data_IF_724449226095
#
_entry.id   IF_724449226095
#
_cell.length_a   1.000
_cell.length_b   1.000
_cell.length_c   1.000
_cell.angle_alpha   90.00
_cell.angle_beta   90.00
_cell.angle_gamma   90.00
#
_symmetry.space_group_name_H-M   'P 1'
#
loop_
_entity.id
_entity.type
_entity.pdbx_description
1 polymer ?
#
# COMPACT_ATOMS: atom_id res chain seq x y z
N UNK A 1 -7.34 15.98 -5.22
CA UNK A 1 -7.20 15.67 -6.36
C UNK A 1 -8.21 14.66 -6.48
N UNK A 2 -8.66 13.95 -7.39
CA UNK A 2 -10.07 13.24 -7.63
C UNK A 2 -9.72 12.46 -6.21
N UNK A 3 -8.56 11.79 -5.76
CA UNK A 3 -9.18 10.69 -5.04
C UNK A 3 -9.38 11.14 -3.59
N UNK A 4 -8.99 12.34 -2.99
CA UNK A 4 -9.32 12.88 -2.09
C UNK A 4 -10.88 12.55 -1.96
N UNK A 5 -11.53 12.82 -2.71
CA UNK A 5 -13.33 12.96 -3.17
C UNK A 5 -13.73 11.12 -2.57
N UNK A 6 -13.16 10.58 -2.59
CA UNK A 6 -13.53 9.02 -2.60
C UNK A 6 -13.13 8.32 -1.22
N UNK A 7 -12.86 9.41 -0.31
CA UNK A 7 -12.89 9.00 1.30
C UNK A 7 -14.13 7.76 1.79
N UNK A 8 -15.32 8.23 1.57
CA UNK A 8 -16.68 6.56 1.95
C UNK A 8 -15.99 6.43 0.98
N UNK A 9 -15.76 5.72 -0.12
CA UNK A 9 -14.97 4.56 -0.80
C UNK A 9 -13.82 3.48 -1.04
N UNK A 10 -12.99 4.67 -0.14
CA UNK A 10 -11.48 3.67 0.42
C UNK A 10 -11.74 2.91 2.08
N UNK A 11 -13.13 3.98 2.88
CA UNK A 11 -13.06 2.81 3.51
C UNK A 11 -14.09 1.83 3.36
N UNK A 12 -15.16 1.69 2.88
CA UNK A 12 -15.87 0.41 2.15
C UNK A 12 -14.61 -0.44 1.38
N UNK A 13 -14.03 0.08 0.97
CA UNK A 13 -13.04 -1.01 0.54
C UNK A 13 -12.26 -1.99 1.45
N UNK A 14 -12.27 -1.23 2.70
CA UNK A 14 -10.82 -1.83 3.78
C UNK A 14 -12.28 -2.58 4.38
N UNK A 15 -13.16 -2.00 4.78
CA UNK A 15 -14.38 -2.51 5.13
C UNK A 15 -14.82 -3.85 4.52
N UNK A 16 -15.16 -4.38 3.23
CA UNK A 16 -15.45 -5.49 2.39
C UNK A 16 -13.97 -5.95 2.21
N UNK A 17 -12.97 -6.24 2.24
CA UNK A 17 -12.00 -6.75 2.82
C UNK A 17 -11.33 -7.23 4.06
N UNK A 18 -11.59 -6.98 4.88
CA UNK A 18 -11.76 -7.22 6.44
C UNK A 18 -12.54 -8.45 6.31
N UNK A 19 -13.86 -8.31 5.90
CA UNK A 19 -14.96 -9.12 5.87
C UNK A 19 -14.82 -10.59 4.85
N UNK A 20 -14.04 -10.10 3.92
CA UNK A 20 -13.51 -11.54 3.21
C UNK A 20 -12.39 -11.87 3.86
N UNK A 21 -11.45 -11.75 4.51
CA UNK A 21 -10.45 -12.05 4.81
C UNK A 21 -10.96 -12.64 6.04
N UNK A 22 -11.50 -12.38 6.85
CA UNK A 22 -12.26 -13.07 8.14
C UNK A 22 -13.37 -14.25 7.56
N UNK A 23 -13.55 -13.97 6.63
CA UNK A 23 -14.10 -14.78 5.73
C UNK A 23 -13.70 -16.74 5.27
N UNK A 24 -12.47 -16.23 4.34
CA UNK A 24 -11.76 -17.08 4.22
C UNK A 24 -10.62 -17.30 5.24
N UNK A 25 -10.43 -17.22 6.42
CA UNK A 25 -9.41 -17.29 7.93
C UNK A 25 -10.71 -18.72 8.50
N UNK A 26 -11.92 -18.17 8.49
CA UNK A 26 -13.22 -19.37 9.03
C UNK A 26 -13.28 -20.61 8.34
N UNK A 27 -12.93 -20.30 6.94
CA UNK A 27 -13.06 -21.25 6.21
C UNK A 27 -12.21 -21.96 6.26
N UNK A 28 -10.78 -21.36 6.31
CA UNK A 28 -9.30 -22.44 6.57
C UNK A 28 -9.16 -22.99 7.80
N UNK A 29 -9.94 -22.85 8.78
CA UNK A 29 -9.88 -22.96 10.30
C UNK A 29 -9.02 -23.05 11.03
N UNK A 30 -8.94 -21.53 10.91
CA UNK A 30 -7.77 -20.39 11.72
C UNK A 30 -6.68 -20.70 10.90
N UNK A 31 -5.94 -21.62 10.28
CA UNK A 31 -4.81 -21.63 9.43
C UNK A 31 -4.75 -20.15 8.34
N UNK A 32 -3.97 -19.78 8.06
CA UNK A 32 -3.63 -18.77 7.04
C UNK A 32 -3.18 -19.60 5.64
N UNK A 33 -3.96 -19.51 4.86
CA UNK A 33 -4.01 -20.70 3.81
C UNK A 33 -3.34 -19.25 2.18
N UNK A 34 -2.85 -19.93 1.68
CA UNK A 34 -2.09 -19.65 0.28
C UNK A 34 -3.35 -19.15 -0.61
N UNK A 35 -3.87 -18.12 -0.87
CA UNK A 35 -4.98 -17.89 -1.70
C UNK A 35 -4.30 -17.64 -2.90
N UNK A 36 -4.73 -18.74 -4.36
CA UNK A 36 -4.56 -18.43 -5.80
C UNK A 36 -5.85 -17.50 -6.43
N UNK A 37 -6.08 -16.55 -6.76
CA UNK A 37 -7.13 -16.58 -7.85
C UNK A 37 -6.87 -15.77 -9.10
N UNK A 38 -7.73 -16.34 -10.23
CA UNK A 38 -7.04 -15.38 -11.55
C UNK A 38 -7.93 -13.77 -11.57
N UNK A 39 -8.72 -13.98 -10.75
CA UNK A 39 -9.58 -12.48 -10.18
C UNK A 39 -9.20 -11.29 -9.71
N UNK A 40 -8.63 -10.09 -10.33
CA UNK A 40 -8.21 -9.38 -9.46
C UNK A 40 -8.86 -8.56 -8.45
N UNK A 41 -9.02 -8.40 -7.28
CA UNK A 41 -10.06 -8.83 -6.33
C UNK A 41 -9.75 -7.64 -4.94
N UNK A 42 -8.73 -7.97 -4.24
CA UNK A 42 -8.19 -7.20 -3.18
C UNK A 42 -6.80 -6.56 -3.45
N UNK A 43 -6.06 -7.00 -4.00
CA UNK A 43 -4.60 -6.74 -3.99
C UNK A 43 -4.49 -5.05 -4.43
N UNK A 44 -5.05 -5.29 -5.82
CA UNK A 44 -4.81 -3.56 -6.12
C UNK A 44 -5.69 -2.43 -5.22
N UNK A 45 -6.68 -2.88 -5.28
CA UNK A 45 -8.14 -2.03 -4.51
C UNK A 45 -6.99 -1.32 -2.89
N UNK A 46 -6.61 -2.68 -2.25
CA UNK A 46 -6.12 -2.31 -1.00
C UNK A 46 -4.42 -1.21 -1.22
N UNK A 47 -4.02 -1.78 -2.52
CA UNK A 47 -2.77 -1.47 -2.82
C UNK A 47 -3.20 0.22 -3.29
N UNK A 48 -4.03 0.61 -3.26
CA UNK A 48 -4.74 2.09 -3.78
C UNK A 48 -5.11 2.68 -2.58
N UNK A 49 -5.56 2.18 -1.45
CA UNK A 49 -5.95 2.39 -0.55
C UNK A 49 -4.71 2.85 0.17
N UNK A 50 -3.68 2.09 0.65
CA UNK A 50 -2.49 2.25 1.25
C UNK A 50 -1.65 3.58 0.79
N UNK A 51 -1.28 3.76 -1.06
CA UNK A 51 -0.93 4.17 -1.38
C UNK A 51 -1.64 5.82 -2.05
N UNK A 52 -2.87 5.82 -1.89
CA UNK A 52 -3.60 6.94 -2.19
C UNK A 52 -4.54 7.58 -1.05
N UNK A 53 -5.25 6.92 -0.29
CA UNK A 53 -5.85 7.51 0.64
C UNK A 53 -5.16 8.45 1.48
N UNK A 54 -5.83 9.41 1.69
CA UNK A 54 -4.95 10.38 3.02
C UNK A 54 -5.22 10.19 4.17
N UNK A 55 -6.62 9.35 4.55
CA UNK A 55 -7.01 8.92 5.76
C UNK A 55 -5.58 8.03 6.67
N UNK A 56 -4.80 8.00 7.42
CA UNK A 56 -3.37 7.77 7.96
C UNK A 56 -3.98 6.62 8.82
N UNK A 57 -5.60 6.40 9.32
CA UNK A 57 -6.18 5.38 9.71
C UNK A 57 -6.29 4.04 8.94
N UNK A 58 -6.43 4.58 7.42
CA UNK A 58 -6.73 3.38 6.44
C UNK A 58 -5.58 2.57 6.27
N UNK A 59 -4.63 3.43 5.91
CA UNK A 59 -3.07 2.87 5.05
C UNK A 59 -2.93 1.57 5.68
N UNK A 60 -2.18 1.51 7.29
CA UNK A 60 -1.99 1.04 7.89
C UNK A 60 -2.92 -0.70 7.82
N UNK A 61 -4.18 -0.29 8.03
CA UNK A 61 -5.40 -1.88 7.54
C UNK A 61 -4.99 -1.82 6.37
N UNK A 62 -5.15 -1.36 5.20
CA UNK A 62 -5.00 -1.86 4.43
C UNK A 62 -3.60 -2.70 3.70
N UNK A 63 -2.42 -2.14 4.42
CA UNK A 63 -1.52 -2.68 4.34
C UNK A 63 -1.33 -4.45 5.25
N UNK A 64 -1.77 -4.21 5.73
CA UNK A 64 -1.71 -5.50 7.02
C UNK A 64 -2.71 -6.52 6.27
N UNK A 65 -3.92 -5.91 5.36
CA UNK A 65 -4.70 -6.95 4.61
C UNK A 65 -4.13 -7.35 3.34
N UNK A 66 -2.94 -6.68 2.88
CA UNK A 66 -2.11 -6.85 1.76
C UNK A 66 -1.85 -8.18 3.10
N UNK A 67 -0.96 -8.56 3.67
CA UNK A 67 -0.53 -9.14 4.63
C UNK A 67 -1.43 -11.09 4.41
N UNK A 68 -2.32 -11.02 3.64
CA UNK A 68 -3.00 -12.73 3.96
C UNK A 68 -2.52 -13.87 3.08
N UNK A 69 -1.46 -13.15 2.40
CA UNK A 69 -0.63 -14.11 1.78
C UNK A 69 -1.23 -14.89 0.19
N UNK A 70 -1.52 -13.68 -0.63
CA UNK A 70 -2.92 -14.27 -1.40
C UNK A 70 -1.71 -13.92 -2.83
N UNK A 71 -2.00 -14.84 -3.93
CA UNK A 71 -1.73 -14.59 -5.36
C UNK A 71 -2.68 -14.29 -6.43
N UNK A 72 -2.68 -13.01 -6.88
CA UNK A 72 -4.22 -12.76 -8.13
C UNK A 72 -3.23 -12.46 -9.00
N UNK A 73 -3.86 -13.03 -10.01
CA UNK A 73 -2.80 -13.40 -11.39
C UNK A 73 -1.37 -13.33 -10.93
N UNK A 74 -0.60 -12.11 -11.91
CA UNK A 74 0.93 -11.96 -11.63
C UNK A 74 0.88 -11.86 -10.24
N UNK A 75 -0.22 -10.97 -9.61
CA UNK A 75 0.13 -10.07 -8.48
C UNK A 75 0.23 -10.71 -7.11
N UNK A 76 1.29 -10.40 -6.15
CA UNK A 76 1.30 -10.92 -4.97
C UNK A 76 1.35 -10.20 -4.02
N UNK A 77 0.20 -10.78 -2.63
CA UNK A 77 -0.08 -9.49 -2.05
C UNK A 77 0.92 -9.34 -0.83
N UNK A 78 1.87 -9.88 -0.51
CA UNK A 78 3.26 -9.73 0.07
C UNK A 78 4.05 -8.77 -0.28
N UNK A 79 4.48 -8.73 -1.70
CA UNK A 79 4.91 -8.02 -2.53
C UNK A 79 4.12 -6.56 -2.39
N UNK A 80 3.08 -6.70 -2.56
CA UNK A 80 1.89 -5.22 -2.58
C UNK A 80 2.12 -4.49 -1.63
N UNK A 81 2.49 -5.18 0.03
CA UNK A 81 1.84 -4.91 1.03
C UNK A 81 3.63 -4.11 1.60
N UNK A 82 4.43 -4.78 0.84
CA UNK A 82 6.33 -4.25 0.90
C UNK A 82 6.32 -2.84 0.34
N UNK A 83 5.63 -2.89 -0.40
CA UNK A 83 6.08 -1.60 -1.70
C UNK A 83 4.90 -0.56 -1.44
N UNK A 84 3.74 -0.75 -0.98
CA UNK A 84 3.21 -0.01 -0.25
C UNK A 84 3.63 0.70 1.25
N UNK A 85 3.91 -0.18 2.00
CA UNK A 85 4.80 0.11 3.44
C UNK A 85 6.03 1.46 3.13
N UNK A 86 6.83 0.80 1.99
CA UNK A 86 7.73 1.55 1.61
C UNK A 86 7.61 2.85 1.01
N UNK A 87 6.44 3.13 0.50
CA UNK A 87 6.04 4.28 -0.36
C UNK A 87 5.37 5.13 0.77
N UNK A 88 4.72 4.69 1.92
CA UNK A 88 3.80 5.17 2.67
C UNK A 88 5.21 5.73 3.92
N UNK A 89 6.25 4.88 3.87
CA UNK A 89 7.25 5.59 4.60
C UNK A 89 7.87 6.87 4.20
N UNK A 90 8.08 6.60 2.86
CA UNK A 90 8.79 7.68 1.80
C UNK A 90 8.16 9.19 2.15
N UNK A 91 6.55 8.94 2.43
CA UNK A 91 5.42 10.39 2.56
C UNK A 91 5.76 10.61 4.09
N UNK A 92 5.73 9.91 4.94
CA UNK A 92 5.79 10.08 6.43
C UNK A 92 6.93 10.68 7.10
N UNK A 93 8.31 9.81 6.22
CA UNK A 93 9.90 10.63 6.30
C UNK A 93 9.55 11.96 6.94
N UNK A 94 9.17 12.62 6.16
CA UNK A 94 9.23 14.62 5.75
C UNK A 94 8.26 14.86 7.26
N UNK A 95 7.63 14.11 8.11
CA UNK A 95 6.94 14.48 9.50
C UNK A 95 7.79 14.25 10.61
N UNK A 96 8.66 13.72 10.51
CA UNK A 96 9.47 13.45 11.56
C UNK A 96 10.44 14.51 11.99
N UNK A 97 11.12 14.87 10.50
CA UNK A 97 12.28 15.97 10.66
C UNK A 97 11.68 17.47 10.87
N UNK A 98 10.53 17.93 10.53
CA UNK A 98 9.90 19.46 10.69
C UNK A 98 9.07 19.75 11.32
N UNK A 99 8.60 18.87 12.37
CA UNK A 99 7.42 19.00 13.83
C UNK A 99 7.97 17.86 14.84
N UNK A 100 8.41 18.47 15.53
CA UNK A 100 8.49 17.70 16.84
C UNK A 100 7.08 17.90 17.52
N UNK A 101 5.95 17.64 16.86
CA UNK A 101 4.72 17.46 17.71
C UNK A 101 3.83 16.38 17.59
N UNK A 102 3.57 15.61 18.66
CA UNK A 102 2.97 14.50 18.56
C UNK A 102 2.11 14.24 17.27
N UNK A 103 2.25 13.56 16.82
CA UNK A 103 1.34 12.77 15.74
C UNK A 103 0.70 11.74 15.85
N UNK A 104 -0.20 11.48 17.25
CA UNK A 104 -0.94 10.50 17.53
C UNK A 104 -2.41 10.70 16.72
N UNK A 105 -2.19 10.40 15.44
CA UNK A 105 -3.65 9.55 15.03
C UNK A 105 -4.48 10.55 14.24
N UNK A 106 -3.52 11.55 13.08
CA UNK A 106 -5.09 12.26 12.72
C UNK A 106 -4.42 13.12 11.55
N UNK A 107 -3.26 12.52 10.92
CA UNK A 107 -2.77 13.74 10.03
C UNK A 107 -3.34 13.79 8.64
N UNK A 108 -3.78 14.74 8.07
CA UNK A 108 -3.73 13.91 6.26
C UNK A 108 -2.06 14.58 5.61
N UNK A 109 -1.54 13.78 4.90
CA UNK A 109 -0.56 14.30 3.90
C UNK A 109 -0.59 15.72 3.23
N UNK A 110 0.39 15.97 2.73
CA UNK A 110 -0.03 17.26 2.17
C UNK A 110 0.32 17.27 0.19
N UNK A 111 -0.14 17.93 -0.13
CA UNK A 111 0.22 17.95 -1.54
C UNK A 111 1.33 18.08 -2.01
N UNK A 112 2.11 18.86 -1.46
CA UNK A 112 4.00 18.56 -1.82
C UNK A 112 4.54 17.52 -1.34
N UNK A 113 4.05 16.28 -0.52
CA UNK A 113 4.55 15.21 -0.07
C UNK A 113 4.41 14.36 -1.41
N UNK A 114 3.80 14.21 -2.15
CA UNK A 114 3.38 13.05 -2.98
C UNK A 114 4.07 12.76 -3.74
N UNK A 115 4.30 11.37 -3.75
CA UNK A 115 5.02 10.65 -4.83
C UNK A 115 4.02 10.33 -6.21
N UNK A 116 5.11 10.55 -7.49
CA UNK A 116 4.21 10.63 -8.73
C UNK A 116 4.96 9.22 -9.73
N UNK A 117 4.36 8.81 -10.87
CA UNK A 117 4.93 7.82 -11.65
C UNK A 117 5.64 6.82 -11.22
N UNK A 118 4.42 6.26 -9.78
CA UNK A 118 5.44 5.21 -9.41
C UNK A 118 4.77 3.88 -10.22
N UNK A 119 5.74 3.13 -10.99
CA UNK A 119 6.13 2.00 -11.93
C UNK A 119 6.54 0.91 -11.04
N UNK A 120 5.73 -0.22 -10.95
CA UNK A 120 6.36 -1.46 -10.45
C UNK A 120 6.65 -2.41 -10.96
N UNK A 121 8.01 -3.24 -11.26
CA UNK A 121 8.32 -4.77 -12.20
C UNK A 121 8.13 -5.55 -11.25
N UNK A 122 7.80 -6.62 -11.41
CA UNK A 122 8.07 -7.78 -10.44
C UNK A 122 9.48 -8.33 -11.23
N UNK A 123 10.40 -8.74 -10.42
CA UNK A 123 11.87 -9.56 -10.91
C UNK A 123 10.89 -11.02 -11.61
N UNK A 124 11.16 -11.21 -12.70
CA UNK A 124 11.06 -12.37 -13.35
C UNK A 124 11.74 -13.67 -12.84
N UNK A 125 12.98 -12.83 -12.13
CA UNK A 125 14.41 -14.18 -11.86
C UNK A 125 13.92 -15.01 -10.38
N UNK A 126 14.61 -15.54 -10.01
CA UNK A 126 14.54 -16.55 -8.73
C UNK A 126 14.54 -16.06 -7.49
N UNK A 127 14.71 -14.08 -7.19
CA UNK A 127 14.66 -13.45 -6.36
C UNK A 127 13.40 -13.33 -5.79
N UNK A 128 12.28 -13.19 -4.81
CA UNK A 128 11.35 -12.45 -4.39
C UNK A 128 11.68 -11.09 -4.48
N UNK A 129 11.63 -10.34 -5.69
CA UNK A 129 12.04 -8.80 -5.45
C UNK A 129 11.24 -8.01 -6.55
N UNK A 130 11.13 -7.27 -5.87
CA UNK A 130 10.33 -6.27 -7.30
C UNK A 130 10.76 -5.09 -7.53
N UNK A 131 11.66 -4.17 -8.43
CA UNK A 131 11.50 -2.92 -8.85
C UNK A 131 10.69 -1.69 -8.85
N UNK A 132 11.01 -1.36 -7.91
CA UNK A 132 10.45 0.29 -7.81
C UNK A 132 10.56 1.11 -8.11
N UNK A 133 10.36 2.02 -8.92
CA UNK A 133 10.71 3.34 -9.56
C UNK A 133 9.59 4.59 -9.63
N UNK A 134 9.81 5.50 -8.64
CA UNK A 134 9.25 7.02 -8.77
C UNK A 134 9.75 7.69 -8.54
N UNK A 135 9.04 9.23 -8.58
CA UNK A 135 9.06 10.51 -8.43
C UNK A 135 8.98 10.88 -7.38
N UNK A 136 9.73 11.78 -6.55
CA UNK A 136 9.60 12.68 -4.97
C UNK A 136 9.77 13.93 -5.18
N UNK A 137 9.60 14.65 -4.28
CA UNK A 137 9.44 16.56 -4.37
C UNK A 137 10.74 16.29 -3.40
N UNK A 138 11.87 16.68 -3.49
CA UNK A 138 13.26 17.34 -3.06
C UNK A 138 12.89 18.85 -2.65
N UNK A 139 12.41 19.25 -1.65
CA UNK A 139 12.46 20.76 -2.18
C UNK A 139 12.17 21.67 -3.18
N UNK A 140 12.43 22.04 -4.30
CA UNK A 140 12.13 22.41 -5.45
C UNK A 140 12.18 21.81 -6.93
N UNK A 141 13.07 20.82 -6.28
CA UNK A 141 13.33 19.77 -7.23
C UNK A 141 12.66 18.44 -7.54
N UNK A 142 12.35 18.04 -8.71
CA UNK A 142 11.94 16.09 -8.55
C UNK A 142 12.80 15.16 -8.64
N UNK A 143 13.15 14.52 -7.74
CA UNK A 143 13.85 13.36 -7.52
C UNK A 143 13.12 12.30 -7.66
N UNK A 144 13.72 11.58 -9.06
CA UNK A 144 13.90 9.94 -9.56
C UNK A 144 14.63 8.58 -8.68
N UNK A 145 13.73 7.74 -8.62
CA UNK A 145 14.22 7.22 -7.12
C UNK A 145 13.89 5.77 -8.01
N UNK A 146 14.78 5.16 -8.23
CA UNK A 146 14.91 3.34 -8.73
C UNK A 146 15.42 2.53 -7.35
N UNK A 147 14.64 1.63 -6.77
CA UNK A 147 15.10 0.73 -6.28
C UNK A 147 14.69 -0.73 -6.09
N UNK A 148 15.34 -1.60 -5.61
CA UNK A 148 14.30 -2.84 -5.24
C UNK A 148 13.94 -3.07 -3.84
N UNK A 149 13.34 -3.79 -3.97
CA UNK A 149 11.66 -3.82 -2.71
C UNK A 149 12.03 -5.67 -2.35
N UNK A 150 12.58 -6.64 -1.88
CA UNK A 150 12.23 -7.91 -1.34
C UNK A 150 11.25 -8.12 -0.29
N UNK A 151 10.44 -9.18 -0.45
CA UNK A 151 9.59 -9.94 0.33
C UNK A 151 9.31 -10.82 0.69
#
# INVERSE_FOLDING_TARGET
MVWDELLPEWSEIVSFAEEFVACAEKAGKGKRQKVFSLDIALIVPLYFVAGKCRDARLRPKAIELLRSERQEGVTNSLMAARVAERLVRIKEEGLLYRDKVEYRGAGFVTRERRISGVEIKLGLEEERKAWLRFSKIGGREVILVEEWVAW
#
